data_IF_490390365265
#
_entry.id   IF_490390365265
#
_cell.length_a   1.000
_cell.length_b   1.000
_cell.length_c   1.000
_cell.angle_alpha   90.00
_cell.angle_beta   90.00
_cell.angle_gamma   90.00
#
_symmetry.space_group_name_H-M   'P 1'
#
loop_
_entity.id
_entity.type
_entity.pdbx_description
1 polymer ?
#
# COMPACT_ATOMS: atom_id res chain seq x y z
N UNK A 1 -17.06 34.58 0.03
CA UNK A 1 -16.59 33.61 -0.70
C UNK A 1 -16.51 32.58 -0.12
N UNK A 2 -17.01 31.36 -0.63
CA UNK A 2 -16.90 30.41 0.26
C UNK A 2 -16.16 29.45 -0.25
N UNK A 3 -15.07 29.10 0.58
CA UNK A 3 -13.75 28.29 0.47
C UNK A 3 -13.91 27.01 0.85
N UNK A 4 -14.62 26.68 0.36
CA UNK A 4 -14.71 24.59 0.22
C UNK A 4 -13.30 24.46 0.09
N UNK A 5 -12.47 24.44 1.13
CA UNK A 5 -11.01 24.01 1.30
C UNK A 5 -11.13 22.47 0.68
N UNK A 6 -10.63 22.35 -0.57
CA UNK A 6 -10.83 20.95 -1.25
C UNK A 6 -9.61 19.85 -0.60
N UNK A 7 -10.32 19.40 0.43
CA UNK A 7 -9.06 18.74 1.12
C UNK A 7 -9.14 17.27 0.60
N UNK A 8 -9.39 16.91 -0.27
CA UNK A 8 -9.32 15.50 -1.25
C UNK A 8 -8.97 15.48 -2.39
N UNK A 9 -8.07 16.26 -2.42
CA UNK A 9 -7.09 16.15 -3.80
C UNK A 9 -5.48 14.90 -3.45
N UNK A 10 -5.60 14.33 -4.77
CA UNK A 10 -4.59 13.72 -4.65
C UNK A 10 -3.17 13.91 -4.46
N UNK A 11 -2.78 15.22 -4.47
CA UNK A 11 -1.70 15.73 -3.82
C UNK A 11 -1.49 15.67 -2.77
N UNK A 12 -2.92 16.04 -2.13
CA UNK A 12 -2.77 16.49 -0.69
C UNK A 12 -2.52 14.63 0.14
N UNK A 13 -3.45 13.62 -0.69
CA UNK A 13 -3.00 12.39 -0.33
C UNK A 13 -1.29 12.29 -0.17
N UNK A 14 -0.94 12.08 -1.25
CA UNK A 14 0.33 12.22 -1.36
C UNK A 14 1.41 12.62 -0.58
N UNK A 15 1.10 14.14 -0.37
CA UNK A 15 1.58 14.94 0.74
C UNK A 15 1.56 14.24 2.13
N UNK A 16 0.41 13.74 2.04
CA UNK A 16 0.05 12.96 3.87
C UNK A 16 1.00 11.69 3.74
N UNK A 17 1.06 11.09 2.80
CA UNK A 17 1.66 9.89 2.90
C UNK A 17 3.67 9.82 3.22
N UNK A 18 3.92 11.19 2.62
CA UNK A 18 5.01 11.08 2.38
C UNK A 18 5.81 11.95 3.45
N UNK A 19 4.88 12.38 3.92
CA UNK A 19 5.12 13.26 5.15
C UNK A 19 5.14 12.66 6.50
N UNK A 20 4.00 11.47 7.08
CA UNK A 20 4.02 10.93 7.94
C UNK A 20 4.86 10.25 8.37
N UNK A 21 4.91 11.04 9.92
CA UNK A 21 5.59 9.90 11.18
C UNK A 21 5.13 8.63 11.20
N UNK A 22 3.83 7.91 10.47
CA UNK A 22 3.63 6.78 10.77
C UNK A 22 3.88 5.82 9.80
N UNK A 23 4.34 4.92 9.44
CA UNK A 23 4.76 3.92 8.82
C UNK A 23 3.76 3.59 7.86
N UNK A 24 3.81 3.93 6.47
CA UNK A 24 2.75 3.49 5.32
C UNK A 24 3.40 2.83 4.45
N UNK A 25 2.56 1.84 3.77
CA UNK A 25 3.25 0.96 2.79
C UNK A 25 1.53 0.75 1.84
N UNK A 26 1.72 0.40 0.47
CA UNK A 26 0.46 -0.12 -0.39
C UNK A 26 1.47 -1.98 -0.85
N UNK A 27 0.80 -2.51 -0.69
CA UNK A 27 1.08 -4.00 -1.58
C UNK A 27 -0.09 -3.63 -2.29
N UNK A 28 0.12 -4.37 -3.89
CA UNK A 28 -0.75 -4.90 -4.95
C UNK A 28 -0.49 -5.63 -5.35
N UNK A 29 -1.18 -6.47 -6.15
CA UNK A 29 -1.13 -7.76 -7.04
C UNK A 29 -1.10 -7.55 -8.72
N UNK A 30 -0.48 -8.47 -9.08
CA UNK A 30 -0.23 -8.15 -10.59
C UNK A 30 -1.20 -8.72 -11.32
N UNK A 31 -2.33 -9.21 -10.85
CA UNK A 31 -3.53 -9.96 -11.37
C UNK A 31 -4.68 -9.45 -10.51
N UNK A 32 -6.14 -9.47 -10.64
CA UNK A 32 -6.82 -9.06 -9.97
C UNK A 32 -7.42 -10.58 -9.46
N UNK A 33 -7.48 -11.14 -8.47
CA UNK A 33 -8.30 -12.37 -8.13
C UNK A 33 -9.85 -12.17 -8.32
N UNK A 34 -10.59 -13.36 -8.17
CA UNK A 34 -12.05 -13.70 -7.85
C UNK A 34 -12.10 -13.85 -6.72
N UNK A 35 -13.02 -13.06 -5.38
CA UNK A 35 -13.71 -13.08 -4.35
C UNK A 35 -14.90 -13.23 -4.29
N UNK A 36 -15.53 -14.19 -5.18
CA UNK A 36 -16.98 -14.08 -4.86
C UNK A 36 -17.18 -15.48 -4.12
N UNK A 37 -18.83 -15.99 -3.98
CA UNK A 37 -19.23 -16.89 -2.68
C UNK A 37 -18.51 -18.41 -3.39
N UNK A 38 -18.08 -18.90 -4.31
CA UNK A 38 -18.00 -19.83 -4.76
C UNK A 38 -16.39 -20.36 -5.35
N UNK A 39 -15.65 -18.81 -4.45
CA UNK A 39 -13.76 -19.22 -4.67
C UNK A 39 -13.78 -19.76 -3.42
N UNK A 40 -12.32 -20.62 -3.44
CA UNK A 40 -12.11 -21.21 -2.32
C UNK A 40 -10.56 -20.08 -2.07
N UNK A 41 -11.74 -19.86 -0.56
CA UNK A 41 -11.10 -18.68 0.03
C UNK A 41 -9.57 -18.75 0.33
N UNK A 42 -9.13 -20.41 1.28
CA UNK A 42 -7.97 -20.53 1.34
C UNK A 42 -6.94 -20.54 0.56
N UNK A 43 -6.89 -21.10 -0.41
CA UNK A 43 -6.19 -21.02 -1.93
C UNK A 43 -6.05 -19.56 -2.56
N UNK A 44 -7.18 -19.04 -2.67
CA UNK A 44 -7.15 -17.34 -2.66
C UNK A 44 -6.08 -16.67 -1.60
N UNK A 45 -6.55 -16.78 -0.28
CA UNK A 45 -5.66 -15.83 -0.08
C UNK A 45 -3.70 -16.37 0.16
N UNK A 46 -3.53 -18.01 0.00
CA UNK A 46 -2.26 -18.34 0.03
C UNK A 46 -1.93 -17.66 -1.42
N UNK A 47 -2.52 -17.65 -2.31
CA UNK A 47 -1.60 -16.48 -3.53
C UNK A 47 -1.63 -15.85 -3.03
N UNK A 48 -2.92 -14.83 -2.57
CA UNK A 48 -2.33 -13.61 -1.72
C UNK A 48 -1.49 -13.50 -1.48
N UNK A 49 -1.07 -14.24 -0.55
CA UNK A 49 0.35 -13.58 0.51
C UNK A 49 1.64 -14.00 -0.50
N UNK A 50 1.52 -14.95 -0.84
CA UNK A 50 2.48 -15.38 -1.89
C UNK A 50 2.69 -14.54 -3.02
N UNK A 51 2.07 -13.42 -3.65
CA UNK A 51 2.22 -12.58 -5.05
C UNK A 51 1.62 -11.47 -4.64
N UNK A 52 1.18 -10.51 -3.80
CA UNK A 52 0.90 -9.47 -3.36
C UNK A 52 2.86 -8.94 -2.65
N UNK A 53 3.17 -8.33 -3.39
CA UNK A 53 3.99 -7.41 -3.05
C UNK A 53 4.21 -5.63 -2.63
N UNK A 54 5.09 -5.24 -1.95
CA UNK A 54 4.95 -3.72 -1.87
C UNK A 54 5.09 -2.96 -3.02
N UNK A 55 4.39 -2.06 -3.38
CA UNK A 55 4.28 -1.42 -4.84
C UNK A 55 5.16 0.25 -4.48
N UNK A 56 4.88 0.26 -2.79
CA UNK A 56 4.96 2.00 -2.61
C UNK A 56 4.79 1.98 -0.78
N UNK A 57 6.07 2.43 -0.35
CA UNK A 57 6.61 2.72 0.53
C UNK A 57 6.50 4.09 1.51
N UNK A 58 6.55 4.93 2.29
CA UNK A 58 6.69 6.56 3.33
C UNK A 58 8.03 6.22 2.99
N UNK A 59 8.70 7.18 3.61
CA UNK A 59 10.03 7.68 4.71
C UNK A 59 10.11 6.63 5.56
N UNK A 60 8.93 7.21 6.71
CA UNK A 60 8.98 6.90 8.02
C UNK A 60 8.84 4.84 7.99
N UNK A 61 8.35 4.54 6.90
CA UNK A 61 8.59 2.74 7.59
C UNK A 61 9.94 2.60 7.13
N UNK A 62 10.75 2.62 5.95
CA UNK A 62 12.00 2.60 6.26
C UNK A 62 12.87 3.36 6.92
N UNK A 63 12.43 4.23 7.18
CA UNK A 63 13.37 4.02 8.52
C UNK A 63 12.95 3.39 9.82
N UNK A 64 11.76 3.20 10.27
CA UNK A 64 11.54 2.24 11.20
C UNK A 64 11.97 1.21 11.02
N UNK A 65 12.31 0.46 9.86
CA UNK A 65 12.91 -0.94 9.36
C UNK A 65 14.37 -0.73 9.28
N UNK A 66 14.84 0.37 9.33
CA UNK A 66 16.43 0.43 9.27
C UNK A 66 16.58 -0.11 7.62
N UNK A 67 15.91 0.38 6.44
CA UNK A 67 16.13 0.05 4.95
C UNK A 67 15.74 1.31 4.15
N UNK A 68 15.74 0.92 3.20
CA UNK A 68 15.94 1.54 1.95
C UNK A 68 14.52 1.77 1.24
N UNK A 69 13.67 2.63 1.06
CA UNK A 69 12.44 2.34 -0.03
C UNK A 69 12.30 1.50 -0.90
N UNK A 70 13.93 1.35 -1.21
CA UNK A 70 14.18 0.55 -2.79
C UNK A 70 14.20 -0.92 -2.31
N UNK A 71 14.84 -1.15 -1.11
CA UNK A 71 15.14 -2.38 -0.83
C UNK A 71 13.34 -2.93 0.38
N UNK A 72 12.64 -2.78 0.25
CA UNK A 72 11.45 -2.74 0.72
C UNK A 72 10.32 -2.71 -0.53
N UNK A 73 10.26 -2.19 -1.62
CA UNK A 73 9.60 -2.25 -2.69
C UNK A 73 10.18 -3.52 -3.23
N UNK A 74 8.87 -4.60 -3.62
CA UNK A 74 8.84 -6.00 -4.18
C UNK A 74 8.73 -7.48 -2.78
N UNK A 75 9.04 -6.91 -1.43
CA UNK A 75 8.56 -7.36 -0.46
C UNK A 75 7.40 -7.87 -0.45
N UNK A 76 7.00 -9.44 0.17
CA UNK A 76 5.94 -10.12 0.11
C UNK A 76 5.46 -10.11 1.47
N UNK A 77 4.44 -10.26 2.14
CA UNK A 77 3.79 -9.28 3.74
C UNK A 77 4.82 -11.01 4.37
#
# INVERSE_FOLDING_TARGET
MDQTMQFNTPALLEAFFERSQDGFFFMMLDQPIEWGPSADKDAVLDYVFAHQHMTKVNPAMAQQFRATPETLIGMTP
#
